data_IF_886006174853
#
_entry.id   IF_886006174853
#
_cell.length_a   1.000
_cell.length_b   1.000
_cell.length_c   1.000
_cell.angle_alpha   90.00
_cell.angle_beta   90.00
_cell.angle_gamma   90.00
#
_symmetry.space_group_name_H-M   'P 1'
#
loop_
_entity.id
_entity.type
_entity.pdbx_description
1 polymer ?
#
# COMPACT_ATOMS: atom_id res chain seq x y z
N UNK A 1 -8.77 13.84 -1.46
CA UNK A 1 -7.17 12.86 -1.80
C UNK A 1 -6.29 13.10 -1.54
N UNK A 2 -5.09 12.55 -1.62
CA UNK A 2 -4.01 12.60 -1.41
C UNK A 2 -3.24 13.66 -2.64
N UNK A 3 -2.62 15.05 -1.75
CA UNK A 3 -1.95 15.55 -3.01
C UNK A 3 -0.57 15.16 -2.66
N UNK A 4 -0.74 14.77 -4.12
CA UNK A 4 0.91 13.20 -4.36
C UNK A 4 1.95 14.26 -5.14
N UNK A 5 3.11 15.24 -4.57
CA UNK A 5 3.91 15.51 -5.13
C UNK A 5 3.81 17.36 -5.66
N UNK A 6 4.90 17.94 -5.73
CA UNK A 6 5.08 19.14 -5.90
C UNK A 6 4.27 20.33 -6.43
N UNK A 7 3.67 19.74 -7.85
CA UNK A 7 2.94 19.92 -8.88
C UNK A 7 1.82 20.55 -8.29
N UNK A 8 1.35 19.20 -7.56
CA UNK A 8 -0.27 19.33 -7.61
C UNK A 8 -0.52 20.21 -6.19
N UNK A 9 0.82 20.23 -5.11
CA UNK A 9 0.33 21.08 -4.26
C UNK A 9 0.42 22.54 -4.61
N UNK A 10 1.42 22.77 -5.57
CA UNK A 10 1.38 24.09 -6.29
C UNK A 10 0.24 24.40 -6.47
N UNK A 11 -0.51 23.42 -7.52
CA UNK A 11 -1.80 23.94 -8.00
C UNK A 11 -2.80 24.07 -7.36
N UNK A 12 -3.05 23.34 -6.18
CA UNK A 12 -4.05 23.92 -5.04
C UNK A 12 -3.60 25.05 -4.38
N UNK A 13 -2.65 25.88 -4.25
CA UNK A 13 -2.14 26.55 -3.55
C UNK A 13 -2.40 27.80 -4.63
N UNK A 14 -2.51 27.66 -5.66
CA UNK A 14 -2.59 28.35 -6.88
C UNK A 14 -4.11 28.68 -7.26
N UNK A 15 -4.73 27.81 -6.44
CA UNK A 15 -6.30 28.03 -6.72
C UNK A 15 -6.19 27.07 -8.15
N UNK A 16 -5.88 26.48 -8.70
CA UNK A 16 -5.99 25.96 -10.26
C UNK A 16 -6.54 23.94 -9.62
N UNK A 17 -6.58 24.00 -8.70
CA UNK A 17 -6.78 22.19 -8.48
C UNK A 17 -7.55 21.93 -6.90
N UNK A 18 -8.47 21.57 -6.58
CA UNK A 18 -9.16 21.31 -5.56
C UNK A 18 -9.21 20.14 -4.69
N UNK A 19 -9.11 19.91 -3.23
CA UNK A 19 -8.55 18.84 -2.58
C UNK A 19 -10.50 18.89 -2.28
N UNK A 20 -10.42 17.63 -2.10
CA UNK A 20 -11.51 16.63 -1.82
C UNK A 20 -11.29 15.98 -0.12
N UNK A 21 -11.77 16.62 0.89
CA UNK A 21 -11.25 16.34 1.82
C UNK A 21 -12.39 14.55 2.21
N UNK A 22 -11.76 13.35 2.43
CA UNK A 22 -12.76 12.47 2.13
C UNK A 22 -11.49 11.23 3.60
N UNK A 23 -12.09 10.62 3.92
CA UNK A 23 -11.31 9.14 4.57
C UNK A 23 -11.09 8.52 3.47
N UNK A 24 -9.78 7.89 3.99
CA UNK A 24 -9.56 6.91 2.86
C UNK A 24 -10.37 5.78 2.40
N UNK A 25 -10.96 4.96 3.64
CA UNK A 25 -11.98 3.94 3.52
C UNK A 25 -13.30 4.63 2.46
N UNK A 26 -13.17 6.01 2.60
CA UNK A 26 -14.92 6.19 1.87
C UNK A 26 -14.76 6.68 0.45
N UNK A 27 -13.27 6.38 -0.24
CA UNK A 27 -12.97 6.93 -1.63
C UNK A 27 -13.72 6.07 -2.68
N UNK A 28 -13.54 4.85 -1.70
CA UNK A 28 -13.96 3.79 -2.84
C UNK A 28 -15.95 3.47 -3.25
N UNK A 29 -16.42 4.07 -2.13
CA UNK A 29 -17.95 4.48 -2.40
C UNK A 29 -18.43 5.74 -2.65
N UNK A 30 -17.14 6.83 -3.42
CA UNK A 30 -17.50 8.29 -4.18
C UNK A 30 -17.13 7.53 -5.71
N UNK A 31 -16.76 6.59 -5.85
CA UNK A 31 -16.75 6.20 -6.91
C UNK A 31 -17.98 4.91 -7.63
N UNK A 32 -18.26 3.76 -6.43
CA UNK A 32 -19.12 3.24 -6.53
C UNK A 32 -20.54 3.58 -6.66
N UNK A 33 -20.73 4.83 -6.00
CA UNK A 33 -22.12 5.73 -5.96
C UNK A 33 -22.68 6.52 -6.96
N UNK A 34 -21.36 6.43 -7.80
CA UNK A 34 -21.43 7.20 -8.98
C UNK A 34 -20.98 9.04 -8.22
N UNK A 35 -20.85 8.96 -7.23
CA UNK A 35 -20.86 10.89 -7.08
C UNK A 35 -19.34 11.74 -7.56
N UNK A 36 -18.44 10.39 -8.05
CA UNK A 36 -17.10 10.74 -8.73
C UNK A 36 -17.25 9.75 -9.78
N UNK A 37 -18.05 10.09 -10.95
CA UNK A 37 -17.78 9.14 -12.20
C UNK A 37 -16.24 9.30 -12.57
N UNK A 38 -15.86 8.06 -13.31
CA UNK A 38 -14.78 7.69 -14.27
C UNK A 38 -14.78 7.44 -15.31
N UNK A 39 -13.83 8.37 -16.17
CA UNK A 39 -13.95 7.98 -17.70
C UNK A 39 -13.15 7.07 -18.07
N UNK A 40 -11.98 6.58 -17.44
CA UNK A 40 -10.59 5.94 -17.46
C UNK A 40 -9.75 6.08 -16.05
N UNK A 41 -9.47 4.16 -16.49
CA UNK A 41 -8.50 4.37 -15.11
C UNK A 41 -6.93 3.93 -15.33
N UNK A 42 -6.13 4.19 -15.23
CA UNK A 42 -4.68 4.28 -15.63
C UNK A 42 -4.51 3.51 -15.12
N UNK A 43 -3.77 2.13 -14.97
CA UNK A 43 -2.86 1.38 -14.34
C UNK A 43 -1.70 0.46 -14.49
N UNK A 44 -0.79 0.63 -13.44
CA UNK A 44 0.44 -0.18 -13.52
C UNK A 44 0.13 -1.16 -13.19
N UNK A 45 1.04 -2.69 -13.84
CA UNK A 45 0.00 -4.07 -13.34
C UNK A 45 1.39 -4.76 -13.79
N UNK A 46 1.82 -6.10 -13.57
CA UNK A 46 2.79 -7.47 -14.02
C UNK A 46 2.41 -8.02 -15.37
N UNK A 47 3.15 -8.60 -16.38
CA UNK A 47 2.73 -9.34 -17.20
C UNK A 47 1.88 -10.20 -17.13
N UNK A 48 1.02 -10.76 -17.36
CA UNK A 48 -0.58 -11.68 -17.08
C UNK A 48 0.44 -12.69 -17.23
N UNK A 49 -0.53 -13.80 -15.98
CA UNK A 49 -0.17 -15.73 -15.64
C UNK A 49 -0.59 -16.09 -17.17
N UNK A 50 -0.39 -17.47 -16.90
CA UNK A 50 -0.79 -18.50 -17.96
C UNK A 50 -2.53 -18.38 -18.15
N UNK A 51 -2.91 -17.87 -17.11
CA UNK A 51 -4.53 -17.69 -17.00
C UNK A 51 -4.95 -16.27 -17.43
N UNK A 52 -4.20 -15.20 -17.80
CA UNK A 52 -4.55 -14.34 -18.10
C UNK A 52 -4.18 -12.57 -16.88
N UNK A 53 -4.24 -13.08 -15.62
CA UNK A 53 -4.27 -12.42 -14.63
C UNK A 53 -3.09 -11.81 -14.80
N UNK A 54 -3.38 -10.10 -14.61
CA UNK A 54 -1.85 -9.77 -14.00
C UNK A 54 -2.56 -8.92 -12.33
N UNK A 55 -1.41 -8.44 -11.93
CA UNK A 55 -1.54 -8.62 -10.53
C UNK A 55 -1.33 -6.25 -10.44
N UNK A 56 -2.09 -6.34 -9.74
CA UNK A 56 -1.62 -4.69 -9.59
C UNK A 56 -0.80 -4.11 -8.75
N UNK A 57 -0.23 -5.55 -8.64
CA UNK A 57 1.47 -5.20 -7.50
C UNK A 57 1.59 -4.56 -6.18
N UNK A 58 2.27 -3.66 -6.21
CA UNK A 58 2.73 -2.89 -4.77
C UNK A 58 1.44 -1.82 -4.30
N UNK A 59 0.79 -1.56 -5.14
CA UNK A 59 -0.13 -0.43 -4.74
C UNK A 59 -1.92 -0.76 -5.21
N UNK A 60 -2.50 -1.40 -4.49
CA UNK A 60 -3.77 -2.18 -4.82
C UNK A 60 -5.20 -1.23 -4.09
N UNK A 61 -4.78 -0.32 -2.83
CA UNK A 61 -5.71 0.60 -1.99
C UNK A 61 -7.07 0.83 -2.69
N UNK A 62 -7.29 2.32 -3.52
CA UNK A 62 -8.57 2.09 -4.04
C UNK A 62 -8.33 1.70 -5.58
N UNK A 63 -7.33 1.25 -6.61
CA UNK A 63 -7.25 1.23 -7.43
C UNK A 63 -8.54 -0.47 -8.53
N UNK A 64 -8.62 -1.31 -7.80
CA UNK A 64 -9.92 -2.29 -7.89
C UNK A 64 -11.08 -1.55 -7.75
N UNK A 65 -11.40 -0.25 -6.69
CA UNK A 65 -12.71 0.28 -6.90
C UNK A 65 -12.76 1.25 -8.39
N UNK A 66 -11.45 2.01 -8.50
CA UNK A 66 -11.34 2.52 -10.05
C UNK A 66 -11.86 1.84 -11.28
N UNK A 67 -10.92 0.54 -11.13
CA UNK A 67 -11.25 -0.14 -12.35
C UNK A 67 -12.92 -0.55 -11.84
N UNK A 68 -12.83 -1.02 -11.31
CA UNK A 68 -14.50 -1.29 -12.13
C UNK A 68 -15.44 -0.63 -12.46
N UNK A 69 -15.38 0.54 -12.02
CA UNK A 69 -16.69 1.91 -11.80
C UNK A 69 -16.01 2.75 -13.03
N UNK A 70 -14.56 2.43 -13.80
CA UNK A 70 -14.15 3.54 -15.10
C UNK A 70 -14.97 2.20 -16.62
N UNK A 71 -15.14 3.79 -17.29
CA UNK A 71 -15.78 3.08 -18.69
C UNK A 71 -14.57 2.48 -19.58
N UNK A 72 -13.60 2.65 -19.11
CA UNK A 72 -12.13 2.37 -20.01
C UNK A 72 -11.28 2.25 -18.71
N UNK A 73 -10.09 0.88 -18.77
CA UNK A 73 -9.20 0.29 -18.13
C UNK A 73 -7.89 0.52 -19.05
N UNK A 74 -7.15 1.09 -18.76
CA UNK A 74 -6.05 1.71 -19.97
C UNK A 74 -4.97 1.12 -18.92
N UNK A 75 -4.31 -0.43 -19.15
CA UNK A 75 -3.13 -0.84 -18.57
C UNK A 75 -1.74 -0.37 -19.07
N UNK A 76 -0.49 0.12 -17.85
CA UNK A 76 1.03 -0.53 -18.25
C UNK A 76 1.41 -1.52 -17.91
N UNK A 77 1.54 -2.72 -19.11
CA UNK A 77 2.07 -3.78 -18.71
C UNK A 77 3.62 -4.06 -18.39
N UNK A 78 3.82 -3.75 -17.09
CA UNK A 78 5.48 -3.61 -16.88
C UNK A 78 6.21 -4.99 -15.81
N UNK A 79 7.05 -5.40 -16.43
CA UNK A 79 7.53 -6.81 -15.80
C UNK A 79 8.30 -6.62 -14.59
N UNK A 80 8.48 -5.51 -13.86
CA UNK A 80 9.13 -5.04 -12.15
C UNK A 80 8.09 -4.82 -11.73
N UNK A 81 6.80 -4.80 -11.88
CA UNK A 81 5.91 -4.95 -11.21
C UNK A 81 6.01 -6.63 -10.40
N UNK A 82 6.04 -6.97 -8.81
CA UNK A 82 5.75 -7.80 -7.97
C UNK A 82 4.25 -8.57 -8.53
N UNK A 83 4.28 -9.56 -8.50
CA UNK A 83 3.24 -10.27 -8.03
C UNK A 83 2.82 -10.56 -6.71
N UNK A 84 1.50 -9.57 -5.98
CA UNK A 84 1.08 -9.44 -4.78
C UNK A 84 -0.28 -10.82 -4.86
N UNK A 85 -0.34 -11.27 -3.45
CA UNK A 85 -1.80 -12.22 -3.20
C UNK A 85 -2.44 -11.06 -2.97
N UNK A 86 -3.88 -11.89 -2.88
CA UNK A 86 -4.89 -11.04 -2.47
C UNK A 86 -5.91 -10.20 -3.73
N UNK A 87 -6.71 -9.53 -3.58
CA UNK A 87 -7.66 -9.24 -4.11
C UNK A 87 -6.89 -7.66 -4.87
N UNK A 88 -5.83 -7.91 -5.55
CA UNK A 88 -4.76 -7.53 -6.17
C UNK A 88 -4.82 -7.87 -7.97
N UNK A 89 -5.62 -8.77 -7.81
CA UNK A 89 -5.67 -9.31 -9.55
C UNK A 89 -6.66 -8.44 -10.78
N UNK A 90 -6.18 -8.22 -11.64
CA UNK A 90 -7.63 -8.15 -12.46
C UNK A 90 -7.60 -9.18 -14.17
N UNK A 91 -8.23 -9.45 -14.94
CA UNK A 91 -7.74 -10.31 -15.82
C UNK A 91 -7.91 -9.69 -16.91
N UNK A 92 -6.87 -9.96 -18.48
CA UNK A 92 -6.71 -9.72 -19.51
C UNK A 92 -8.19 -8.69 -19.84
N UNK A 93 -8.57 -9.90 -19.88
CA UNK A 93 -10.31 -9.25 -20.53
C UNK A 93 -10.98 -7.70 -19.92
N UNK A 94 -10.58 -7.76 -19.22
CA UNK A 94 -10.68 -6.27 -18.23
C UNK A 94 -9.87 -5.37 -18.74
N UNK A 95 -8.93 -4.89 -19.69
CA UNK A 95 -8.06 -4.09 -19.70
C UNK A 95 -8.92 -3.84 -21.32
N UNK A 96 -9.04 -2.05 -21.36
CA UNK A 96 -9.68 -1.82 -22.77
C UNK A 96 -8.42 -1.55 -23.69
N UNK A 97 -7.43 -1.43 -23.44
CA UNK A 97 -6.06 -1.10 -23.90
C UNK A 97 -4.61 -1.26 -23.43
N UNK A 98 -3.87 -1.36 -23.38
CA UNK A 98 -2.58 -1.49 -22.92
C UNK A 98 -1.23 -1.26 -23.64
N UNK A 99 -0.09 -0.72 -22.67
CA UNK A 99 1.27 -0.83 -23.67
C UNK A 99 1.91 -1.62 -22.81
N UNK A 100 2.73 -2.33 -23.37
CA UNK A 100 4.01 -2.70 -22.60
C UNK A 100 4.94 -2.37 -22.55
N UNK A 101 5.22 -1.72 -21.17
CA UNK A 101 7.10 -0.74 -21.11
C UNK A 101 7.18 -1.14 -19.74
N UNK A 102 9.16 -1.44 -19.77
CA UNK A 102 9.63 -1.65 -18.53
C UNK A 102 10.59 -0.57 -18.22
N UNK A 103 9.34 -0.48 -16.77
CA UNK A 103 10.19 1.22 -15.95
C UNK A 103 10.37 0.46 -14.03
N UNK A 104 11.19 1.31 -14.20
CA UNK A 104 11.66 0.63 -12.50
C UNK A 104 11.11 1.63 -11.43
N UNK A 105 9.99 0.59 -11.18
CA UNK A 105 9.26 1.15 -9.51
C UNK A 105 9.94 2.39 -8.57
N UNK A 106 8.87 3.14 -8.62
CA UNK A 106 9.61 4.55 -7.73
C UNK A 106 9.92 3.81 -6.44
N UNK A 107 10.85 4.15 -5.88
CA UNK A 107 11.54 3.81 -4.82
C UNK A 107 11.83 5.01 -3.31
N UNK A 108 11.98 5.13 -2.27
CA UNK A 108 11.73 5.58 -1.46
C UNK A 108 12.81 5.25 -0.16
N UNK A 109 13.72 6.43 -0.07
CA UNK A 109 15.04 5.53 0.96
C UNK A 109 14.08 6.53 2.24
N UNK A 110 13.96 5.44 3.03
CA UNK A 110 13.50 5.43 4.57
C UNK A 110 14.43 7.14 5.41
N UNK A 111 13.52 8.02 6.04
CA UNK A 111 14.11 9.11 6.26
C UNK A 111 15.25 8.49 7.64
N UNK A 112 16.60 8.96 7.51
CA UNK A 112 17.42 8.65 9.10
C UNK A 112 16.82 8.72 10.16
N UNK A 113 16.82 7.77 11.16
CA UNK A 113 15.88 7.62 12.85
C UNK A 113 16.85 8.67 13.45
N UNK A 114 16.18 9.66 14.16
CA UNK A 114 17.37 10.24 14.70
C UNK A 114 17.28 10.40 16.33
N UNK A 115 17.56 10.59 17.30
CA UNK A 115 17.42 9.98 18.51
C UNK A 115 16.09 10.55 19.89
N UNK A 116 15.68 11.20 19.35
CA UNK A 116 14.06 11.15 19.83
C UNK A 116 12.98 10.33 19.01
N UNK A 117 13.45 9.93 17.73
CA UNK A 117 12.46 8.96 17.37
C UNK A 117 12.78 7.57 17.96
N UNK A 118 14.24 7.22 18.03
CA UNK A 118 15.05 6.10 18.75
C UNK A 118 14.03 5.93 20.42
N UNK A 119 14.35 6.89 20.73
CA UNK A 119 13.78 6.64 22.43
C UNK A 119 12.30 6.98 22.31
N UNK A 120 11.28 7.21 21.50
CA UNK A 120 10.08 7.29 21.19
C UNK A 120 9.73 5.62 20.88
N UNK A 121 10.57 5.13 19.74
CA UNK A 121 10.61 3.98 19.44
C UNK A 121 10.51 2.64 20.44
N UNK A 122 11.63 2.86 21.41
CA UNK A 122 11.88 2.26 22.32
C UNK A 122 10.56 2.13 23.65
N UNK A 123 9.74 3.24 23.94
CA UNK A 123 8.81 3.59 24.73
C UNK A 123 7.49 3.11 24.26
N UNK A 124 7.15 2.73 22.75
CA UNK A 124 6.27 2.64 22.22
C UNK A 124 6.04 0.93 22.05
N UNK A 125 7.93 0.78 21.65
CA UNK A 125 7.82 -0.85 21.73
C UNK A 125 7.13 -1.45 23.15
N UNK A 126 7.66 -1.02 24.38
CA UNK A 126 7.55 -1.40 25.38
C UNK A 126 5.50 -1.70 25.59
N UNK A 127 5.07 -1.07 25.14
CA UNK A 127 3.58 -1.26 24.92
C UNK A 127 3.09 -2.44 24.58
N UNK A 128 3.82 -2.79 23.52
CA UNK A 128 3.31 -4.14 22.46
C UNK A 128 3.21 -5.61 23.29
N UNK A 129 2.13 -6.31 23.17
CA UNK A 129 2.15 -7.63 23.95
C UNK A 129 2.46 -8.38 22.34
N UNK A 130 3.11 -9.39 23.51
CA UNK A 130 2.78 -10.64 22.32
C UNK A 130 1.65 -11.14 21.67
N UNK A 131 2.29 -11.90 20.78
CA UNK A 131 0.66 -11.79 19.99
C UNK A 131 -0.36 -10.49 19.35
N UNK A 132 0.36 -9.11 19.76
CA UNK A 132 -0.48 -8.29 19.09
C UNK A 132 -0.47 -7.76 17.36
N UNK A 133 -1.25 -7.71 17.26
CA UNK A 133 -1.50 -7.44 15.45
C UNK A 133 -1.18 -5.52 14.88
N UNK A 134 -0.14 -5.83 14.24
CA UNK A 134 0.20 -4.19 14.40
C UNK A 134 -0.65 -3.46 13.03
N UNK A 135 -0.69 -1.92 13.30
CA UNK A 135 -1.03 -1.57 12.69
C UNK A 135 0.42 0.04 12.32
N UNK A 136 0.91 0.34 11.61
CA UNK A 136 1.70 1.44 11.70
C UNK A 136 1.57 2.15 10.14
N UNK A 137 2.09 3.57 10.79
CA UNK A 137 2.13 4.75 9.47
C UNK A 137 3.94 4.63 8.93
N UNK A 138 3.59 5.53 7.90
CA UNK A 138 5.28 5.84 6.99
C UNK A 138 6.00 7.11 8.22
N UNK A 139 7.37 6.57 8.38
CA UNK A 139 8.30 7.97 8.80
C UNK A 139 9.34 7.07 9.98
N UNK A 140 9.95 8.18 10.62
CA UNK A 140 10.86 7.90 11.60
C UNK A 140 10.25 6.88 12.69
N UNK A 141 9.55 7.32 13.29
CA UNK A 141 8.73 6.88 14.88
C UNK A 141 8.33 5.50 14.35
N UNK A 142 7.67 4.80 13.59
CA UNK A 142 7.09 3.87 13.26
C UNK A 142 8.33 2.64 12.95
N UNK A 143 9.30 3.30 12.09
CA UNK A 143 10.72 2.52 11.21
C UNK A 143 11.48 2.20 12.79
N UNK A 144 11.44 3.39 14.09
CA UNK A 144 12.91 3.07 15.29
C UNK A 144 11.36 2.16 15.96
N UNK A 145 9.80 2.35 15.94
CA UNK A 145 9.34 1.13 17.11
C UNK A 145 10.07 0.06 16.38
N UNK A 146 9.63 -0.58 15.17
CA UNK A 146 10.10 -1.75 14.67
C UNK A 146 10.76 -2.28 14.93
N UNK A 147 12.23 -1.96 14.96
CA UNK A 147 13.26 -2.04 15.16
C UNK A 147 13.55 -2.78 16.89
N UNK A 148 12.89 -2.17 18.04
CA UNK A 148 12.50 -2.42 19.31
C UNK A 148 11.69 -3.83 19.10
N UNK A 149 11.10 -4.40 18.62
CA UNK A 149 10.04 -5.47 18.45
C UNK A 149 10.67 -6.82 18.04
N UNK A 150 12.20 -7.38 17.84
CA UNK A 150 12.45 -8.35 17.45
C UNK A 150 12.30 -9.16 18.71
N UNK A 151 12.05 -9.36 19.78
CA UNK A 151 12.53 -9.86 21.44
C UNK A 151 10.65 -10.42 21.22
N UNK A 152 9.72 -9.67 20.45
CA UNK A 152 8.27 -9.95 20.52
C UNK A 152 8.25 -11.32 19.71
N UNK A 153 6.97 -11.92 20.48
CA UNK A 153 6.37 -13.31 19.84
C UNK A 153 5.34 -13.23 19.25
N UNK A 154 5.08 -13.75 17.74
CA UNK A 154 3.81 -14.16 17.35
C UNK A 154 3.29 -13.07 16.80
N UNK A 155 4.13 -11.60 17.13
CA UNK A 155 3.24 -10.84 16.15
C UNK A 155 2.35 -10.59 14.94
N UNK A 156 1.63 -9.63 14.74
CA UNK A 156 0.43 -9.94 13.12
C UNK A 156 0.71 -8.65 12.58
N UNK A 157 0.94 -8.76 11.19
CA UNK A 157 0.90 -7.58 10.65
C UNK A 157 -0.79 -7.01 9.65
N UNK A 158 -1.30 -6.54 10.04
CA UNK A 158 -2.42 -5.54 9.17
C UNK A 158 -2.27 -4.28 9.39
N UNK A 159 -1.66 -3.64 8.41
CA UNK A 159 -1.21 -2.27 8.01
C UNK A 159 -1.64 -1.34 6.54
N UNK A 160 -2.07 -0.22 6.50
CA UNK A 160 -1.80 0.52 5.38
C UNK A 160 -0.33 0.00 4.49
N UNK A 161 0.48 0.29 4.74
CA UNK A 161 1.73 0.18 4.17
C UNK A 161 2.84 -0.94 4.61
N UNK A 162 3.85 -1.78 3.73
CA UNK A 162 4.77 -2.48 4.04
C UNK A 162 5.88 -1.40 3.81
N UNK A 163 6.82 -1.97 4.99
CA UNK A 163 7.63 -0.78 4.79
C UNK A 163 9.08 -1.77 4.89
N UNK A 164 10.49 -1.77 4.51
CA UNK A 164 11.79 -2.52 4.83
C UNK A 164 11.68 -2.88 6.21
N UNK A 165 11.86 -1.62 6.78
CA UNK A 165 11.87 -2.24 8.53
C UNK A 165 10.91 -3.49 8.88
N UNK A 166 10.17 -3.80 8.27
CA UNK A 166 9.77 -5.11 8.66
C UNK A 166 10.02 -6.42 8.07
N UNK A 167 11.36 -5.99 7.56
CA UNK A 167 11.95 -7.33 7.12
C UNK A 167 12.86 -7.83 8.31
N UNK A 168 13.91 -7.27 8.79
CA UNK A 168 14.51 -7.51 10.36
C UNK A 168 13.52 -8.01 11.12
N UNK A 169 11.96 -7.98 11.74
CA UNK A 169 11.45 -8.86 12.24
C UNK A 169 10.87 -10.34 11.91
N UNK A 170 10.37 -10.23 10.09
CA UNK A 170 10.56 -11.37 9.68
C UNK A 170 11.15 -12.81 9.97
N UNK A 171 12.56 -11.66 9.51
CA UNK A 171 13.78 -12.76 9.69
C UNK A 171 14.34 -13.15 11.49
N UNK A 172 14.09 -12.29 12.40
CA UNK A 172 13.83 -12.31 13.49
C UNK A 172 12.84 -13.97 14.07
N UNK A 173 11.82 -14.06 13.11
CA UNK A 173 10.82 -14.72 13.63
C UNK A 173 10.10 -14.07 14.55
N UNK A 174 10.07 -12.96 14.87
CA UNK A 174 8.84 -12.21 15.59
C UNK A 174 6.97 -12.15 15.17
N UNK A 175 7.19 -12.21 13.97
CA UNK A 175 5.75 -11.82 12.65
C UNK A 175 5.76 -13.18 12.94
N UNK A 176 4.94 -14.35 13.16
CA UNK A 176 4.26 -15.11 12.66
C UNK A 176 3.07 -14.85 11.79
N UNK A 177 1.96 -13.78 12.52
CA UNK A 177 0.76 -13.77 12.06
C UNK A 177 -0.40 -15.05 12.63
N UNK A 178 0.28 -15.34 12.99
CA UNK A 178 -0.41 -17.15 13.95
C UNK A 178 -1.74 -16.74 14.45
N UNK A 179 -1.51 -15.64 15.49
CA UNK A 179 -2.87 -15.04 16.31
C UNK A 179 -3.60 -13.95 16.08
N UNK A 180 -3.67 -13.94 14.63
CA UNK A 180 -4.57 -13.01 14.08
C UNK A 180 -6.13 -13.64 14.10
N UNK A 181 -7.04 -12.52 13.69
CA UNK A 181 -8.47 -13.34 13.83
C UNK A 181 -8.69 -12.96 12.11
N UNK A 182 -7.79 -11.89 11.50
CA UNK A 182 -8.22 -11.47 10.01
C UNK A 182 -7.24 -12.11 9.41
N UNK A 183 -6.83 -13.19 8.55
CA UNK A 183 -6.45 -13.62 7.45
C UNK A 183 -4.93 -14.10 8.43
N UNK A 184 -5.38 -15.25 9.22
CA UNK A 184 -4.39 -15.84 10.17
C UNK A 184 -3.01 -16.47 8.95
N UNK A 185 -1.58 -16.44 9.51
CA UNK A 185 -0.21 -16.83 9.01
C UNK A 185 -0.34 -15.66 7.78
N UNK A 186 -0.73 -14.55 7.28
CA UNK A 186 -0.49 -14.27 6.07
C UNK A 186 -0.24 -12.25 6.80
N UNK A 187 0.42 -11.72 6.27
CA UNK A 187 0.82 -10.32 6.30
C UNK A 187 -0.26 -9.53 5.10
N UNK A 188 -1.44 -8.44 6.23
CA UNK A 188 -2.22 -7.75 5.09
C UNK A 188 -1.91 -6.26 4.70
N UNK A 189 -1.63 -5.23 3.40
CA UNK A 189 -1.43 -4.67 3.37
C UNK A 189 -1.79 -4.21 1.88
N UNK A 190 -2.45 -2.83 2.08
CA UNK A 190 -3.00 -2.11 0.52
C UNK A 190 -1.55 -1.40 -0.04
N UNK A 191 -0.17 -1.21 0.31
CA UNK A 191 1.06 -1.00 -0.88
C UNK A 191 2.19 -1.48 -0.06
N UNK A 192 3.25 -0.63 -0.57
CA UNK A 192 4.56 -1.57 -0.34
C UNK A 192 5.39 0.12 -1.18
#
# INVERSE_FOLDING_TARGET
FFIGGEAMRKAVDEGRADYTPVFLSEISSLFSDGTLALDAALVNVSPPDEFGYCSLGPAVDIAMSAIRQSKKVIAQINPQVPRTAGHSYIHISEITACIEAEEPLVEVTPPPIDSVAERIGQYVSMLVDDGATLQFGIGKIPSATLKYLCNHKDLGIHSEMLTDSIIELLESGAITNKKKTFHPGKIVTSFA
#
